data_IF_457445365760
#
_entry.id   IF_457445365760
#
_cell.length_a   1.000
_cell.length_b   1.000
_cell.length_c   1.000
_cell.angle_alpha   90.00
_cell.angle_beta   90.00
_cell.angle_gamma   90.00
#
_symmetry.space_group_name_H-M   'P 1'
#
loop_
_entity.id
_entity.type
_entity.pdbx_description
1 polymer ?
#
# COMPACT_ATOMS: atom_id res chain seq x y z
N UNK A 1 14.94 19.79 16.31
CA UNK A 1 14.45 18.10 16.18
C UNK A 1 12.68 17.99 15.43
N UNK A 2 12.37 17.46 14.86
CA UNK A 2 10.75 17.43 14.54
C UNK A 2 10.29 17.04 15.58
N UNK A 3 9.01 17.19 15.41
CA UNK A 3 7.56 16.05 16.52
C UNK A 3 7.75 14.87 16.08
N UNK A 4 7.21 14.28 17.24
CA UNK A 4 7.34 12.79 16.73
C UNK A 4 5.95 12.41 16.26
N UNK A 5 6.01 11.69 14.88
CA UNK A 5 4.23 11.67 14.21
C UNK A 5 4.01 9.98 15.28
N UNK A 6 2.46 10.04 15.22
CA UNK A 6 1.59 9.11 15.76
C UNK A 6 1.41 8.46 14.68
N UNK A 7 0.45 7.23 14.88
CA UNK A 7 0.33 5.96 14.25
C UNK A 7 -1.02 6.74 12.54
N UNK A 8 -1.39 7.56 12.97
CA UNK A 8 -2.02 7.86 12.30
C UNK A 8 -1.59 9.09 11.02
N UNK A 9 -0.96 9.58 11.85
CA UNK A 9 0.06 10.59 10.69
C UNK A 9 0.78 10.21 10.04
N UNK A 10 1.19 9.05 10.42
CA UNK A 10 2.46 8.33 9.44
C UNK A 10 1.52 7.54 8.31
N UNK A 11 0.36 6.96 8.73
CA UNK A 11 -0.64 6.41 7.73
C UNK A 11 -1.18 7.82 6.56
N UNK A 12 -1.19 8.63 6.63
CA UNK A 12 -1.21 10.13 6.14
C UNK A 12 0.21 10.27 5.19
N UNK A 13 0.80 10.27 6.03
CA UNK A 13 2.05 10.46 5.12
C UNK A 13 2.53 9.56 3.95
N UNK A 14 2.16 8.50 4.20
CA UNK A 14 2.34 7.28 3.20
C UNK A 14 1.22 6.94 2.55
N UNK A 15 0.58 7.89 2.47
CA UNK A 15 -0.93 7.85 1.45
C UNK A 15 -1.82 6.44 1.98
N UNK A 16 -1.91 6.11 3.15
CA UNK A 16 -2.83 4.91 3.49
C UNK A 16 -3.31 5.38 4.42
N UNK A 17 -4.94 4.83 4.48
CA UNK A 17 -5.83 4.52 5.77
C UNK A 17 -4.86 4.17 6.72
N UNK A 18 -5.28 4.76 8.11
CA UNK A 18 -4.74 3.90 9.58
C UNK A 18 -4.98 2.23 9.28
N UNK A 19 -6.58 1.46 8.92
CA UNK A 19 -6.66 0.63 9.01
C UNK A 19 -5.37 -0.45 8.11
N UNK A 20 -5.21 0.26 6.56
CA UNK A 20 -4.48 -0.46 5.91
C UNK A 20 -3.05 -0.45 6.27
N UNK A 21 -2.74 0.62 7.14
CA UNK A 21 -1.18 0.94 7.18
C UNK A 21 -0.89 0.02 8.38
N UNK A 22 -2.20 -0.13 9.12
CA UNK A 22 -2.14 -1.55 10.53
C UNK A 22 -1.98 -2.58 10.22
N UNK A 23 -2.32 -3.19 8.81
CA UNK A 23 -1.27 -4.84 8.38
C UNK A 23 -0.60 -4.68 7.40
N UNK A 24 0.13 -3.51 6.84
CA UNK A 24 1.07 -3.49 6.09
C UNK A 24 2.55 -2.61 6.91
N UNK A 25 2.68 -2.19 7.56
CA UNK A 25 3.52 -1.39 8.36
C UNK A 25 4.36 -2.23 8.64
N UNK A 26 4.56 -3.32 9.41
CA UNK A 26 5.81 -4.17 9.62
C UNK A 26 6.41 -5.12 8.03
N UNK A 27 5.49 -5.36 7.11
CA UNK A 27 6.30 -5.76 5.91
C UNK A 27 6.68 -4.75 5.16
N UNK A 28 6.59 -3.09 5.51
CA UNK A 28 7.57 -2.20 5.06
C UNK A 28 8.97 -2.00 5.66
N UNK A 29 8.74 -2.63 6.62
CA UNK A 29 9.97 -2.14 7.87
C UNK A 29 10.66 -3.56 7.41
N UNK A 30 10.55 -4.71 7.03
CA UNK A 30 10.92 -6.00 6.43
C UNK A 30 11.20 -6.02 4.78
N UNK A 31 10.42 -5.42 4.33
CA UNK A 31 11.01 -5.42 2.66
C UNK A 31 10.80 -4.23 1.93
N UNK A 32 10.98 -2.73 3.01
CA UNK A 32 11.13 -1.35 2.33
C UNK A 32 12.35 -0.62 2.94
N UNK A 33 12.71 -1.44 4.19
CA UNK A 33 13.32 -0.44 4.75
C UNK A 33 12.85 0.86 5.36
N UNK A 34 11.57 0.63 5.90
CA UNK A 34 10.68 1.51 6.46
C UNK A 34 11.28 2.01 8.08
N UNK A 35 11.38 3.20 8.77
CA UNK A 35 11.94 3.12 10.06
C UNK A 35 10.95 2.26 11.20
N UNK A 36 11.46 1.95 11.99
CA UNK A 36 10.22 1.74 12.77
C UNK A 36 9.71 2.24 13.93
N UNK A 37 9.01 1.97 14.11
CA UNK A 37 8.59 2.80 15.95
C UNK A 37 9.69 2.82 17.02
N UNK A 38 9.85 3.67 17.32
CA UNK A 38 10.67 4.00 18.73
C UNK A 38 9.72 4.23 20.01
N UNK A 39 8.50 4.05 20.11
CA UNK A 39 7.76 4.08 20.82
C UNK A 39 6.85 3.04 20.62
N UNK A 40 6.28 1.54 21.31
CA UNK A 40 5.46 0.13 21.27
C UNK A 40 4.20 0.29 22.49
N UNK A 41 3.01 0.11 21.87
CA UNK A 41 2.33 -0.67 23.40
C UNK A 41 3.21 -2.23 23.96
N UNK A 42 2.75 -2.29 25.21
CA UNK A 42 1.71 -2.24 25.96
C UNK A 42 2.07 -0.32 26.94
N UNK A 43 3.69 -0.29 26.75
CA UNK A 43 3.85 1.34 27.69
C UNK A 43 3.76 2.54 27.07
N UNK A 44 3.14 2.70 25.80
CA UNK A 44 3.13 3.59 25.25
C UNK A 44 2.58 3.65 24.01
N UNK A 45 1.44 4.87 23.35
CA UNK A 45 1.29 4.83 21.92
C UNK A 45 2.03 4.72 20.52
N UNK A 46 1.86 3.98 19.53
CA UNK A 46 2.91 4.08 18.31
C UNK A 46 3.88 5.15 18.01
N UNK A 47 4.95 5.70 17.67
CA UNK A 47 5.52 6.87 17.49
C UNK A 47 6.37 6.69 16.72
N UNK A 48 7.09 7.19 15.90
CA UNK A 48 7.79 7.67 14.73
C UNK A 48 8.91 8.60 14.53
N UNK A 49 9.83 8.65 14.31
CA UNK A 49 10.97 9.89 14.32
C UNK A 49 10.40 10.92 12.84
N UNK A 50 9.96 11.74 12.79
CA UNK A 50 9.16 12.67 11.80
C UNK A 50 10.49 12.41 10.71
N UNK A 51 11.32 13.28 10.93
CA UNK A 51 12.65 13.45 9.97
C UNK A 51 12.77 11.68 9.33
N UNK A 52 13.30 10.94 10.45
CA UNK A 52 13.10 8.86 9.48
C UNK A 52 12.67 8.91 8.42
N UNK A 53 10.77 9.06 8.32
CA UNK A 53 9.57 8.97 7.52
C UNK A 53 10.05 9.82 6.60
N UNK A 54 9.95 11.28 6.87
CA UNK A 54 10.01 12.05 5.53
C UNK A 54 11.48 11.55 5.27
N UNK A 55 12.36 11.14 5.40
CA UNK A 55 13.98 10.58 4.30
C UNK A 55 13.27 9.78 3.78
N UNK A 56 12.72 8.63 4.46
CA UNK A 56 12.30 7.58 3.43
C UNK A 56 11.36 7.64 2.30
N UNK A 57 10.36 8.68 2.84
CA UNK A 57 9.42 9.23 1.70
C UNK A 57 10.22 9.92 0.62
N UNK A 58 11.20 10.32 0.99
CA UNK A 58 11.97 11.28 -0.51
C UNK A 58 13.07 9.84 -0.93
N UNK A 59 13.20 8.96 -0.41
CA UNK A 59 14.03 8.36 -1.32
C UNK A 59 13.25 7.52 -1.95
N UNK A 60 11.92 7.24 -1.63
CA UNK A 60 10.79 6.29 -2.11
C UNK A 60 10.40 6.98 -3.38
N UNK A 61 10.15 8.26 -2.95
CA UNK A 61 10.06 9.24 -4.47
C UNK A 61 10.90 9.18 -5.53
N UNK A 62 11.90 9.76 -4.73
CA UNK A 62 13.87 9.30 -6.45
C UNK A 62 13.31 7.84 -6.84
N UNK A 63 13.49 7.23 -5.89
CA UNK A 63 13.14 5.44 -6.60
C UNK A 63 12.40 5.48 -7.73
N UNK A 64 11.17 6.32 -7.40
CA UNK A 64 9.78 6.11 -8.52
C UNK A 64 9.87 6.89 -9.47
N UNK A 65 10.82 7.77 -9.29
CA UNK A 65 11.00 9.18 -10.71
C UNK A 65 10.04 9.57 -10.63
N UNK A 66 9.28 10.25 -9.39
CA UNK A 66 8.18 11.03 -8.85
C UNK A 66 8.64 12.31 -8.45
N UNK A 67 9.85 12.35 -8.11
CA UNK A 67 10.57 14.13 -8.25
C UNK A 67 10.42 14.79 -8.74
N UNK A 68 9.48 15.54 -8.88
CA UNK A 68 9.19 16.86 -9.65
C UNK A 68 7.53 16.66 -10.14
N UNK A 69 6.54 15.72 -9.59
CA UNK A 69 5.01 16.08 -9.09
C UNK A 69 4.26 15.31 -8.13
N UNK A 70 3.10 16.17 -7.46
CA UNK A 70 2.75 15.53 -6.81
C UNK A 70 3.29 16.01 -4.79
N UNK A 71 2.97 17.42 -4.98
CA UNK A 71 2.35 17.32 -3.29
C UNK A 71 0.99 16.84 -3.83
N UNK A 72 0.86 15.99 -3.08
CA UNK A 72 -0.30 15.89 -2.90
C UNK A 72 -1.40 16.58 -1.37
N UNK A 73 -2.10 17.16 -2.38
CA UNK A 73 -2.71 18.07 -1.07
C UNK A 73 -4.10 17.43 -1.38
N UNK A 74 -4.56 17.13 0.41
CA UNK A 74 -5.83 16.40 0.17
C UNK A 74 -7.20 17.58 0.04
N UNK A 75 -7.44 17.16 -1.48
CA UNK A 75 -8.95 17.59 -1.58
C UNK A 75 -9.24 17.35 -3.13
N UNK A 76 -9.27 15.76 -3.00
CA UNK A 76 -9.74 15.19 -4.44
C UNK A 76 -11.15 14.78 -4.28
N UNK A 77 -12.12 15.37 -4.80
CA UNK A 77 -13.35 15.36 -4.90
C UNK A 77 -13.77 13.89 -6.29
N UNK A 78 -14.28 13.42 -6.03
CA UNK A 78 -14.68 12.20 -6.63
C UNK A 78 -14.91 12.91 -8.57
N UNK A 79 -14.91 13.66 -8.99
CA UNK A 79 -15.17 12.95 -10.55
C UNK A 79 -13.73 13.40 -11.46
N UNK A 80 -12.21 13.58 -10.93
CA UNK A 80 -11.34 13.66 -12.28
C UNK A 80 -10.45 12.65 -12.63
N UNK A 81 -10.88 12.35 -13.72
CA UNK A 81 -10.40 11.12 -14.52
C UNK A 81 -9.34 11.02 -14.44
N UNK A 82 -8.15 10.13 -14.25
CA UNK A 82 -7.10 9.55 -14.48
C UNK A 82 -6.77 7.90 -14.32
N UNK A 83 -6.47 7.53 -16.25
CA UNK A 83 -6.52 6.32 -16.16
C UNK A 83 -5.16 6.02 -15.63
N UNK A 84 -5.19 5.65 -13.87
CA UNK A 84 -3.99 4.93 -13.37
C UNK A 84 -4.51 2.92 -13.54
N UNK A 85 -4.09 2.56 -14.56
CA UNK A 85 -4.36 1.30 -14.20
C UNK A 85 -3.06 0.66 -13.31
N UNK A 86 -3.81 -0.14 -12.43
CA UNK A 86 -3.39 -0.73 -11.15
C UNK A 86 -2.86 -2.27 -12.19
N UNK A 87 -1.04 -2.12 -12.37
CA UNK A 87 -0.93 -3.40 -12.70
C UNK A 87 -0.76 -4.22 -11.49
N UNK A 88 -2.23 -4.65 -10.86
CA UNK A 88 -1.97 -5.87 -10.42
C UNK A 88 -1.09 -6.83 -11.16
N UNK A 89 -0.35 -7.58 -10.26
CA UNK A 89 -0.10 -8.85 -10.93
C UNK A 89 -1.32 -9.29 -11.27
N UNK A 90 -1.42 -9.61 -12.50
CA UNK A 90 -2.53 -10.80 -12.64
C UNK A 90 -2.10 -12.39 -12.06
N UNK A 91 -2.32 -12.79 -11.08
CA UNK A 91 -2.01 -14.13 -10.54
C UNK A 91 -2.06 -14.87 -11.55
N UNK A 92 -0.98 -15.48 -12.11
CA UNK A 92 -0.79 -16.92 -13.19
C UNK A 92 -2.11 -17.21 -13.35
N UNK A 93 -2.28 -17.55 -14.11
CA UNK A 93 -3.75 -18.22 -14.32
C UNK A 93 -3.55 -19.62 -14.14
N UNK A 94 -4.30 -20.00 -12.53
CA UNK A 94 -3.77 -21.58 -12.02
C UNK A 94 -4.51 -22.70 -13.03
N UNK A 95 -3.48 -23.01 -13.75
CA UNK A 95 -3.75 -24.15 -14.90
C UNK A 95 -4.93 -25.07 -14.10
N UNK A 96 -4.86 -25.49 -12.82
CA UNK A 96 -6.20 -26.18 -12.53
C UNK A 96 -7.63 -25.75 -12.16
N UNK A 97 -7.61 -24.10 -11.99
CA UNK A 97 -8.84 -23.63 -11.62
C UNK A 97 -9.38 -23.59 -13.69
N UNK A 98 -8.14 -23.12 -14.52
CA UNK A 98 -8.49 -23.34 -15.98
C UNK A 98 -9.52 -24.59 -16.10
N UNK A 99 -9.02 -25.80 -15.98
CA UNK A 99 -9.05 -27.42 -16.73
C UNK A 99 -10.60 -27.38 -15.92
N UNK A 100 -10.75 -26.99 -14.50
CA UNK A 100 -12.18 -27.52 -13.74
C UNK A 100 -12.58 -26.54 -14.34
N UNK A 101 -13.48 -25.39 -14.91
CA UNK A 101 -13.89 -24.65 -15.42
C UNK A 101 -14.18 -24.90 -16.91
N UNK A 102 -13.25 -25.95 -17.71
CA UNK A 102 -13.93 -26.13 -18.98
C UNK A 102 -14.64 -27.56 -18.73
N UNK A 103 -14.12 -28.20 -17.80
CA UNK A 103 -14.69 -29.56 -17.50
C UNK A 103 -16.62 -28.99 -17.29
N UNK A 104 -16.47 -28.14 -16.41
CA UNK A 104 -17.88 -27.80 -16.17
C UNK A 104 -18.88 -27.18 -17.28
N UNK A 105 -17.93 -26.58 -18.01
CA UNK A 105 -18.64 -26.40 -19.66
C UNK A 105 -18.83 -27.45 -20.35
N UNK A 106 -17.89 -28.16 -20.63
CA UNK A 106 -18.34 -29.34 -20.80
C UNK A 106 -19.59 -30.22 -20.50
N UNK A 107 -19.49 -30.55 -19.19
CA UNK A 107 -20.85 -30.95 -19.13
C UNK A 107 -22.17 -30.80 -18.51
N UNK A 108 -22.50 -28.64 -18.96
CA UNK A 108 -23.33 -27.81 -19.23
C UNK A 108 -23.85 -28.15 -20.50
N UNK A 109 -22.91 -28.57 -21.37
CA UNK A 109 -22.94 -28.69 -22.72
C UNK A 109 -23.70 -30.14 -23.71
N UNK A 110 -23.42 -31.17 -22.43
CA UNK A 110 -23.71 -32.45 -22.86
C UNK A 110 -25.55 -32.92 -22.37
N UNK A 111 -25.68 -31.83 -21.81
CA UNK A 111 -27.34 -32.26 -21.12
C UNK A 111 -28.06 -31.13 -21.62
N UNK A 112 -27.98 -30.67 -22.61
CA UNK A 112 -28.89 -30.18 -23.59
C UNK A 112 -29.33 -30.91 -24.90
#
# INVERSE_FOLDING_TARGET
MSAPLTFAQVAAEVGLSRDRFRRVWRNFIKQRGFPPPFSQPPGAHFKWNADEVAEWKRRRSRALGTDGRHEVANDVHPDDRLPFEPTIPIPAPNRALANQRAQMRALMSRGA
#
